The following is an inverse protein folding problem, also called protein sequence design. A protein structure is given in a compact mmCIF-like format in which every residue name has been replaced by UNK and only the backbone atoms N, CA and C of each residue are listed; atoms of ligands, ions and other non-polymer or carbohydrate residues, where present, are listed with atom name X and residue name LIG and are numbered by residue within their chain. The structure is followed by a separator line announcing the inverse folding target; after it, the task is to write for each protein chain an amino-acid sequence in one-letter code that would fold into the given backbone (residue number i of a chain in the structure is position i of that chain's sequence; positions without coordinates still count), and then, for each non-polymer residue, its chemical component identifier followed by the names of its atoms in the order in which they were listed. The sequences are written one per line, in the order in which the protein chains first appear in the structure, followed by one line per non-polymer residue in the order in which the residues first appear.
data_IF_408228375586
#
_entry.id   IF_408228375586
#
_cell.length_a   1.000
_cell.length_b   1.000
_cell.length_c   1.000
_cell.angle_alpha   90.00
_cell.angle_beta   90.00
_cell.angle_gamma   90.00
#
_symmetry.space_group_name_H-M   'P 1'
#
loop_
_entity.id
_entity.type
_entity.pdbx_description
1 polymer ?
#
# COMPACT_ATOMS: atom_id res chain seq x y z
N UNK A 1 11.10 -24.41 -15.83
CA UNK A 1 12.13 -24.92 -15.01
C UNK A 1 13.13 -24.49 -15.16
N UNK A 2 13.72 -23.36 -14.15
CA UNK A 2 15.31 -22.95 -14.51
C UNK A 2 16.56 -24.23 -14.63
N UNK A 3 17.19 -23.91 -15.14
CA UNK A 3 18.45 -24.74 -15.31
C UNK A 3 18.98 -24.99 -14.27
N UNK A 4 19.66 -25.68 -13.29
CA UNK A 4 20.81 -25.78 -12.28
C UNK A 4 22.15 -24.88 -12.25
N UNK A 5 22.00 -23.64 -11.70
CA UNK A 5 23.48 -22.87 -11.79
C UNK A 5 22.68 -21.79 -12.36
N UNK A 6 21.81 -21.05 -12.82
CA UNK A 6 21.45 -20.01 -13.94
C UNK A 6 20.45 -19.23 -12.39
N UNK A 7 21.42 -18.39 -12.04
CA UNK A 7 20.58 -16.69 -11.45
C UNK A 7 19.37 -16.57 -11.53
N UNK A 8 18.59 -16.30 -10.25
CA UNK A 8 17.39 -16.24 -10.07
C UNK A 8 17.06 -14.56 -10.83
N UNK A 9 16.27 -14.28 -12.07
CA UNK A 9 16.16 -12.92 -12.08
C UNK A 9 15.72 -11.40 -11.02
N UNK A 10 16.40 -10.47 -10.79
CA UNK A 10 15.91 -9.83 -9.58
C UNK A 10 14.55 -8.85 -10.12
N UNK A 11 13.41 -9.45 -8.88
CA UNK A 11 12.29 -8.13 -9.34
C UNK A 11 11.97 -7.51 -8.39
N UNK A 12 12.03 -6.01 -8.48
CA UNK A 12 11.64 -5.33 -7.83
C UNK A 12 9.92 -4.92 -8.13
N UNK A 13 9.03 -4.91 -6.69
CA UNK A 13 7.70 -4.35 -6.97
C UNK A 13 7.80 -3.53 -6.09
N UNK A 14 6.82 -2.55 -6.71
CA UNK A 14 6.29 -1.27 -6.10
C UNK A 14 4.85 -1.35 -5.32
N UNK A 15 4.48 -1.39 -4.74
CA UNK A 15 3.16 -1.55 -3.50
C UNK A 15 2.70 -2.34 -3.24
N UNK A 16 2.70 -2.67 -1.80
CA UNK A 16 1.90 -4.12 -0.94
C UNK A 16 0.85 -4.14 -0.65
N UNK A 17 -0.51 -3.87 -1.79
CA UNK A 17 -1.45 -3.75 -2.01
C UNK A 17 -1.63 -5.51 -2.80
N UNK A 18 -3.25 -5.25 -3.15
CA UNK A 18 -3.23 -6.71 -3.75
C UNK A 18 -2.69 -7.22 -5.00
N UNK A 19 -2.35 -6.60 -5.50
CA UNK A 19 -2.18 -6.76 -6.94
C UNK A 19 -0.12 -6.63 -6.90
N UNK A 20 0.32 -5.94 -5.83
CA UNK A 20 1.77 -6.39 -5.64
C UNK A 20 2.29 -7.42 -4.53
N UNK A 21 1.30 -7.76 -3.95
CA UNK A 21 1.09 -9.14 -2.74
C UNK A 21 1.11 -10.58 -3.73
N UNK A 22 -0.03 -10.60 -4.47
CA UNK A 22 -0.46 -11.60 -5.65
C UNK A 22 0.68 -11.85 -6.44
N UNK A 23 1.43 -10.35 -7.38
CA UNK A 23 2.61 -10.50 -7.80
C UNK A 23 3.60 -11.06 -7.29
N UNK A 24 3.69 -10.54 -6.39
CA UNK A 24 5.11 -11.11 -5.07
C UNK A 24 5.50 -12.58 -5.26
N UNK A 25 4.39 -13.14 -4.30
CA UNK A 25 3.88 -14.54 -4.24
C UNK A 25 3.82 -15.59 -5.42
N UNK A 26 3.76 -15.27 -6.73
CA UNK A 26 3.69 -15.94 -8.01
C UNK A 26 4.88 -16.11 -8.33
N UNK A 27 5.67 -14.99 -8.27
CA UNK A 27 7.10 -15.20 -8.79
C UNK A 27 7.90 -15.15 -7.89
N UNK A 28 7.96 -15.47 -6.46
CA UNK A 28 8.75 -16.12 -5.37
C UNK A 28 9.72 -17.31 -5.60
N UNK A 29 9.22 -18.22 -6.35
CA UNK A 29 9.84 -19.43 -6.45
C UNK A 29 10.81 -19.01 -7.46
N UNK A 30 10.85 -18.30 -8.21
CA UNK A 30 11.35 -18.22 -9.81
C UNK A 30 12.42 -17.11 -9.88
N UNK A 31 12.11 -16.33 -8.97
CA UNK A 31 12.91 -15.06 -8.94
C UNK A 31 13.58 -14.50 -7.11
N UNK A 32 14.38 -13.76 -7.33
CA UNK A 32 14.93 -12.58 -5.90
C UNK A 32 13.74 -11.58 -6.51
N UNK A 33 12.65 -11.88 -4.89
CA UNK A 33 11.49 -10.59 -5.37
C UNK A 33 12.38 -9.69 -4.18
N UNK A 34 11.96 -8.45 -4.19
CA UNK A 34 11.71 -7.52 -3.49
C UNK A 34 10.50 -6.64 -3.28
N UNK A 35 10.02 -6.62 -2.36
CA UNK A 35 8.20 -5.63 -2.25
C UNK A 35 8.76 -4.65 -1.53
N UNK A 36 8.29 -3.58 -2.20
CA UNK A 36 8.85 -2.36 -1.41
C UNK A 36 7.01 -1.36 -1.36
N UNK A 37 7.22 -0.86 -0.20
CA UNK A 37 5.66 -0.04 0.01
C UNK A 37 6.13 1.20 1.15
N UNK A 38 5.42 1.93 1.24
CA UNK A 38 5.19 3.29 2.16
C UNK A 38 4.88 2.95 3.31
N UNK A 39 4.23 1.57 3.77
CA UNK A 39 3.54 1.33 4.61
C UNK A 39 4.00 -0.26 4.90
N UNK A 40 4.41 -1.09 6.05
CA UNK A 40 4.59 -2.23 6.98
C UNK A 40 3.22 -2.77 6.60
N UNK A 41 1.87 -2.29 6.80
CA UNK A 41 0.59 -3.17 6.46
C UNK A 41 -0.05 -2.99 4.80
N UNK A 42 -0.77 -4.12 4.86
CA UNK A 42 -1.91 -3.73 3.68
C UNK A 42 -2.93 -3.53 3.90
N UNK A 43 -4.26 -2.80 3.68
CA UNK A 43 -5.04 -2.46 3.94
C UNK A 43 -5.92 -2.89 3.54
N UNK A 44 -7.24 -4.16 3.50
CA UNK A 44 -8.16 -4.49 2.96
C UNK A 44 -9.08 -3.65 2.58
N UNK A 45 -8.83 -2.22 1.65
CA UNK A 45 -10.09 -1.23 0.72
C UNK A 45 -11.13 -1.50 1.12
N UNK A 46 -11.81 -3.03 0.76
CA UNK A 46 -13.43 -3.12 0.77
C UNK A 46 -14.41 -2.94 1.92
N UNK A 47 -13.08 -3.26 3.43
CA UNK A 47 -13.66 -2.93 4.72
C UNK A 47 -13.62 -1.36 5.02
N UNK A 48 -12.81 -0.62 4.59
CA UNK A 48 -12.43 0.78 5.20
C UNK A 48 -13.75 1.06 5.40
N UNK A 49 -15.29 1.08 4.46
CA UNK A 49 -16.49 1.73 5.54
C UNK A 49 -16.76 1.49 6.35
N UNK A 50 -16.21 -0.03 6.74
CA UNK A 50 -17.08 -0.63 8.24
C UNK A 50 -16.07 0.38 9.20
N UNK A 51 -15.17 0.41 9.23
CA UNK A 51 -13.67 1.24 10.15
C UNK A 51 -14.79 2.79 10.50
N UNK A 52 -14.90 3.49 9.21
CA UNK A 52 -15.60 4.77 9.08
C UNK A 52 -16.73 5.11 10.16
N UNK A 53 -17.60 3.75 9.99
CA UNK A 53 -19.04 3.69 10.69
C UNK A 53 -18.63 3.17 12.09
N UNK A 54 -17.64 2.50 12.59
CA UNK A 54 -17.48 1.94 13.73
C UNK A 54 -17.88 0.63 13.95
N UNK A 55 -18.00 -0.32 12.78
CA UNK A 55 -18.57 -1.31 12.60
C UNK A 55 -17.22 -2.06 13.04
N UNK A 56 -16.21 -1.56 12.69
CA UNK A 56 -14.81 -2.50 12.87
C UNK A 56 -13.43 -1.84 13.41
N UNK A 57 -12.75 -2.07 14.17
CA UNK A 57 -11.45 -1.95 14.85
C UNK A 57 -10.62 -1.32 13.65
N UNK A 58 -10.00 -0.52 13.26
CA UNK A 58 -9.09 -0.19 12.27
C UNK A 58 -7.44 -1.00 12.28
N UNK A 59 -7.47 -2.36 13.05
CA UNK A 59 -6.79 -3.03 12.95
C UNK A 59 -7.05 -4.53 12.21
N UNK A 60 -7.89 -4.52 12.20
CA UNK A 60 -9.30 -5.56 11.34
C UNK A 60 -8.68 -5.50 10.21
N UNK A 61 -8.58 -4.48 9.46
CA UNK A 61 -8.30 -4.15 8.43
C UNK A 61 -6.96 -3.86 7.55
N UNK A 62 -5.98 -4.55 8.61
CA UNK A 62 -4.88 -3.68 8.55
C UNK A 62 -3.71 -4.75 8.96
N UNK A 63 -3.36 -5.79 7.96
CA UNK A 63 -3.18 -6.98 7.49
C UNK A 63 -1.08 -6.77 7.66
N UNK A 64 -0.30 -7.16 8.34
CA UNK A 64 1.07 -6.92 8.54
C UNK A 64 2.16 -7.31 7.02
N UNK A 65 2.29 -6.59 6.27
CA UNK A 65 2.92 -7.20 5.44
C UNK A 65 4.01 -8.62 5.53
N UNK A 66 4.77 -8.36 6.16
CA UNK A 66 6.31 -9.24 6.94
C UNK A 66 5.17 -10.86 7.23
N UNK A 67 4.05 -10.31 7.48
CA UNK A 67 3.02 -11.38 7.95
C UNK A 67 2.80 -12.36 6.26
N UNK A 68 2.02 -11.63 5.85
CA UNK A 68 1.52 -11.73 4.69
C UNK A 68 2.82 -12.73 3.74
N UNK A 69 3.77 -12.34 3.72
CA UNK A 69 5.29 -12.99 3.13
C UNK A 69 6.02 -13.94 3.88
N UNK A 70 5.76 -14.42 5.27
CA UNK A 70 5.49 -15.20 5.93
C UNK A 70 6.80 -16.15 5.33
N UNK A 71 7.98 -16.82 5.41
CA UNK A 71 8.36 -18.16 4.71
C UNK A 71 8.09 -17.99 3.05
N UNK A 72 8.18 -16.89 2.53
CA UNK A 72 8.48 -17.02 0.98
C UNK A 72 9.76 -16.85 0.25
N UNK A 73 10.16 -16.64 1.08
CA UNK A 73 12.03 -16.00 0.24
C UNK A 73 11.68 -14.34 -0.06
N UNK A 74 10.24 -13.65 -0.13
CA UNK A 74 10.40 -12.87 -0.74
C UNK A 74 11.11 -11.37 0.52
N UNK A 75 12.06 -10.48 0.01
CA UNK A 75 12.41 -9.49 0.52
C UNK A 75 11.42 -8.00 0.81
N UNK A 76 11.42 -7.65 2.03
CA UNK A 76 10.42 -6.60 2.30
C UNK A 76 10.84 -5.66 2.65
N UNK A 77 10.90 -4.29 1.37
CA UNK A 77 11.77 -2.76 2.25
C UNK A 77 10.56 -1.81 2.09
N UNK A 78 10.39 -1.30 3.59
CA UNK A 78 9.67 0.15 3.86
C UNK A 78 9.95 1.18 3.27
N UNK A 79 9.58 1.73 2.40
CA UNK A 79 9.56 3.25 1.60
C UNK A 79 8.79 3.79 0.54
N UNK A 80 9.50 4.79 0.31
CA UNK A 80 8.69 5.39 -1.01
C UNK A 80 9.55 5.37 -2.05
N UNK A 81 9.49 5.03 -3.30
CA UNK A 81 10.18 4.95 -4.15
C UNK A 81 10.21 6.92 -5.27
N UNK A 82 11.11 7.13 -5.07
CA UNK A 82 11.34 8.87 -5.46
C UNK A 82 11.97 9.00 -6.64
N UNK A 83 12.50 8.53 -7.69
CA UNK A 83 12.87 8.25 -8.84
C UNK A 83 12.94 6.85 -9.31
N UNK A 84 12.79 6.16 -10.33
CA UNK A 84 13.19 5.03 -11.45
C UNK A 84 13.84 5.58 -12.41
N UNK A 85 14.90 5.05 -12.58
CA UNK A 85 15.92 4.98 -13.70
C UNK A 85 15.54 3.99 -14.91
N UNK A 86 15.26 3.81 -15.55
CA UNK A 86 15.10 2.83 -16.97
C UNK A 86 16.34 2.68 -17.30
N UNK A 87 17.17 3.69 -17.52
CA UNK A 87 18.71 3.09 -18.14
C UNK A 87 19.26 2.61 -17.20
N UNK A 88 19.63 2.07 -15.86
CA UNK A 88 20.22 1.60 -15.39
C UNK A 88 19.78 0.68 -14.32
N UNK A 89 18.23 0.46 -14.41
CA UNK A 89 17.22 -0.57 -14.30
C UNK A 89 17.25 -0.40 -12.51
N UNK A 90 17.31 0.87 -12.03
CA UNK A 90 17.21 1.17 -10.69
C UNK A 90 16.26 1.90 -10.05
N UNK A 91 15.98 1.87 -8.91
CA UNK A 91 14.84 2.64 -8.15
C UNK A 91 15.41 3.26 -6.87
N UNK A 92 15.50 4.57 -6.97
CA UNK A 92 15.75 4.94 -5.74
C UNK A 92 14.86 5.54 -4.54
N UNK A 93 14.77 5.11 -3.05
CA UNK A 93 13.39 5.39 -2.22
C UNK A 93 13.93 6.42 -1.57
N UNK A 94 13.54 7.22 -0.43
CA UNK A 94 13.19 7.91 0.04
C UNK A 94 14.24 8.08 1.21
N UNK A 95 14.44 6.63 1.43
CA UNK A 95 15.80 6.33 2.73
C UNK A 95 17.54 6.32 2.18
N UNK A 96 17.01 6.88 0.87
CA UNK A 96 18.25 6.90 0.12
C UNK A 96 19.00 5.79 -0.38
N UNK A 97 18.39 4.63 -0.36
CA UNK A 97 18.11 3.15 -0.13
C UNK A 97 18.40 3.14 -2.32
N UNK A 98 19.20 2.65 -2.76
CA UNK A 98 19.14 2.40 -4.44
C UNK A 98 18.74 0.72 -4.37
N UNK A 99 17.97 -0.06 -5.27
CA UNK A 99 17.08 -1.39 -5.59
C UNK A 99 17.65 -1.59 -7.07
N UNK A 100 18.59 -2.24 -7.95
CA UNK A 100 18.39 -2.57 -8.66
C UNK A 100 17.95 -4.11 -9.42
N UNK A 101 17.50 -4.43 -10.66
CA UNK A 101 16.24 -4.45 -11.12
C UNK A 101 16.65 -5.27 -12.31
N UNK A 102 16.57 -6.69 -13.02
CA UNK A 102 16.26 -6.84 -13.85
C UNK A 102 14.83 -6.84 -14.33
N UNK A 103 13.43 -6.62 -13.56
CA UNK A 103 11.90 -6.43 -13.75
C UNK A 103 11.34 -5.57 -12.89
N UNK A 104 10.64 -5.13 -13.01
CA UNK A 104 9.99 -3.54 -12.19
C UNK A 104 8.70 -3.92 -12.37
N UNK A 105 7.82 -4.16 -11.26
CA UNK A 105 6.50 -4.23 -11.54
C UNK A 105 6.12 -3.00 -10.15
N UNK A 106 5.29 -2.26 -10.80
CA UNK A 106 4.27 -0.99 -10.48
C UNK A 106 2.97 -1.46 -9.92
N UNK A 107 2.96 -1.57 -9.08
CA UNK A 107 1.47 -1.89 -8.04
C UNK A 107 1.38 -1.07 -7.08
N UNK A 108 1.56 0.35 -7.29
CA UNK A 108 1.20 1.15 -6.18
C UNK A 108 -0.26 1.47 -6.14
N UNK A 109 -1.22 1.14 -6.87
CA UNK A 109 -2.57 1.68 -6.64
C UNK A 109 -2.98 2.68 -7.13
N UNK A 110 -3.98 3.74 -6.88
CA UNK A 110 -4.01 5.05 -6.81
C UNK A 110 -4.64 5.70 -5.77
N UNK A 111 -4.45 7.10 -5.97
CA UNK A 111 -5.04 8.27 -5.49
C UNK A 111 -6.17 8.78 -5.50
N UNK A 112 -6.75 9.08 -4.75
CA UNK A 112 -7.85 9.69 -5.39
C UNK A 112 -7.94 11.33 -5.87
N UNK A 113 -8.88 11.52 -6.83
CA UNK A 113 -9.10 12.41 -7.80
C UNK A 113 -9.87 13.13 -7.75
N UNK A 114 -10.34 14.58 -7.50
CA UNK A 114 -11.10 15.35 -7.55
C UNK A 114 -11.42 15.75 -8.70
N UNK A 115 -11.26 15.18 -10.35
CA UNK A 115 -11.16 16.25 -11.43
C UNK A 115 -11.26 17.96 -11.64
N UNK A 116 -10.60 18.48 -10.53
CA UNK A 116 -10.90 19.61 -10.66
C UNK A 116 -11.97 20.46 -9.88
N UNK A 117 -12.91 19.42 -9.48
CA UNK A 117 -14.14 20.04 -9.54
C UNK A 117 -14.05 20.89 -8.16
N UNK A 118 -14.97 21.83 -8.16
CA UNK A 118 -14.80 23.24 -7.25
C UNK A 118 -15.51 22.84 -6.07
N UNK A 119 -14.70 22.85 -5.15
CA UNK A 119 -15.10 22.55 -3.80
C UNK A 119 -14.74 20.78 -3.27
N UNK A 120 -14.98 20.09 -3.89
CA UNK A 120 -14.61 18.70 -3.80
C UNK A 120 -13.27 18.54 -2.65
N UNK A 121 -11.95 19.11 -2.80
CA UNK A 121 -11.24 19.14 -1.93
C UNK A 121 -11.13 19.52 -0.37
N UNK A 122 -12.13 20.57 -0.58
CA UNK A 122 -12.68 21.70 0.23
C UNK A 122 -13.51 20.64 1.53
N UNK A 123 -14.81 20.10 0.96
CA UNK A 123 -16.09 20.28 1.50
C UNK A 123 -16.23 18.13 1.82
N UNK A 124 -15.50 17.66 0.96
CA UNK A 124 -15.44 16.10 0.70
C UNK A 124 -14.18 15.42 1.76
N UNK A 125 -14.55 14.52 2.13
CA UNK A 125 -13.27 13.40 2.88
C UNK A 125 -13.41 11.99 2.09
N UNK A 126 -11.38 11.67 1.79
CA UNK A 126 -11.43 10.17 1.32
C UNK A 126 -11.74 9.35 1.98
N UNK A 127 -11.71 8.07 1.19
CA UNK A 127 -11.56 6.72 1.76
C UNK A 127 -10.79 5.51 1.04
N UNK A 128 -9.54 5.79 1.14
CA UNK A 128 -8.62 5.06 0.65
C UNK A 128 -7.38 5.11 1.40
N UNK A 129 -7.60 5.20 2.77
CA UNK A 129 -6.27 4.86 4.03
C UNK A 129 -7.39 4.72 5.40
N UNK A 130 -6.89 3.83 5.75
CA UNK A 130 -7.27 4.06 7.44
C UNK A 130 -7.20 4.91 8.27
N UNK A 131 -6.79 6.09 7.98
CA UNK A 131 -6.30 7.58 8.35
C UNK A 131 -7.44 8.52 7.70
N UNK A 132 -7.80 8.16 6.63
CA UNK A 132 -9.49 8.66 6.22
C UNK A 132 -10.49 8.02 6.56
N UNK A 133 -10.48 6.80 6.54
CA UNK A 133 -11.65 6.21 7.29
C UNK A 133 -11.72 6.44 9.07
N UNK A 134 -10.66 6.83 9.69
CA UNK A 134 -10.94 7.41 11.31
C UNK A 134 -11.45 8.56 11.22
N UNK A 135 -11.01 9.45 10.38
CA UNK A 135 -11.25 10.74 10.19
C UNK A 135 -12.74 11.13 9.96
N UNK A 136 -13.02 10.11 8.67
CA UNK A 136 -14.72 10.35 8.40
C UNK A 136 -15.46 9.96 9.56
N UNK A 137 -14.98 8.64 10.78
CA UNK A 137 -15.49 8.26 12.13
C UNK A 137 -15.31 9.32 12.91
N UNK A 138 -14.42 9.85 13.06
CA UNK A 138 -14.46 11.30 14.23
C UNK A 138 -14.84 12.62 13.66
N UNK A 139 -14.70 12.99 12.79
CA UNK A 139 -16.27 13.88 11.98
C UNK A 139 -17.46 13.14 12.02
N UNK A 140 -18.10 12.09 12.31
CA UNK A 140 -19.55 11.68 12.33
C UNK A 140 -20.10 12.00 14.08
N UNK A 141 -19.03 11.32 14.38
CA UNK A 141 -19.11 11.43 16.27
C UNK A 141 -19.08 12.75 16.55
N UNK A 142 -18.09 13.36 16.19
CA UNK A 142 -18.40 14.79 16.74
C UNK A 142 -19.59 15.82 16.23
N UNK A 143 -20.01 15.73 15.59
CA UNK A 143 -21.26 16.02 14.87
C UNK A 143 -22.49 15.80 15.64
N UNK A 144 -22.55 14.58 16.37
CA UNK A 144 -23.05 13.75 16.91
C UNK A 144 -23.34 14.46 18.15
N UNK A 145 -21.78 14.25 18.94
CA UNK A 145 -21.58 15.06 20.01
C UNK A 145 -22.50 16.46 20.09
N UNK A 146 -22.17 17.64 18.88
CA UNK A 146 -22.49 18.72 18.57
C UNK A 146 -23.86 19.33 18.94
N UNK A 147 -24.62 17.90 18.68
CA UNK A 147 -26.53 17.97 18.63
C UNK A 147 -26.30 17.97 19.89
N UNK A 148 -26.32 17.09 20.53
CA UNK A 148 -26.21 16.82 21.95
C UNK A 148 -25.77 17.84 23.07
N UNK A 149 -25.54 19.18 22.64
CA UNK A 149 -25.08 20.18 23.74
C UNK A 149 -25.93 21.05 23.26
N UNK A 150 -27.19 20.55 22.78
CA UNK A 150 -28.38 21.71 22.33
C UNK A 150 -29.83 21.37 22.58
N UNK A 151 -29.66 20.02 23.61
CA UNK A 151 -30.75 19.52 24.12
C UNK A 151 -30.28 19.37 25.84
#
# INVERSE_FOLDING_TARGET
MNKPGEKKPRIVILGAGFGGLTAARGLANIAEVTLVDRHNFQTFLPLLYQVSTAGLAADHVAYPVRGAIRNSGIKFRMGSPISINHRDNSVKLDSSEVLEYDHLVIAMGSATNDFGIKGVAEFSLGMKSVNEALTIRAAVMRRFEDLCRFE
#
